data_IF_831467048133
#
_entry.id   IF_831467048133
#
_cell.length_a   1.000
_cell.length_b   1.000
_cell.length_c   1.000
_cell.angle_alpha   90.00
_cell.angle_beta   90.00
_cell.angle_gamma   90.00
#
_symmetry.space_group_name_H-M   'P 1'
#
loop_
_entity.id
_entity.type
_entity.pdbx_description
1 polymer ?
#
# COMPACT_ATOMS: atom_id res chain seq x y z
N UNK A 1 13.77 9.16 -16.28
CA UNK A 1 14.68 8.68 -14.76
C UNK A 1 13.50 7.96 -13.81
N UNK A 2 12.74 8.68 -13.37
CA UNK A 2 11.52 8.30 -12.21
C UNK A 2 10.53 7.05 -12.41
N UNK A 3 10.22 7.07 -13.27
CA UNK A 3 8.88 5.66 -13.94
C UNK A 3 10.33 4.48 -13.88
N UNK A 4 11.14 4.61 -14.42
CA UNK A 4 12.15 3.29 -14.37
C UNK A 4 12.83 2.79 -13.01
N UNK A 5 12.88 4.38 -12.36
CA UNK A 5 13.63 3.49 -10.86
C UNK A 5 12.33 2.73 -10.23
N UNK A 6 10.87 3.79 -9.99
CA UNK A 6 9.94 2.95 -9.62
C UNK A 6 9.47 1.60 -10.38
N UNK A 7 9.73 0.96 -11.76
CA UNK A 7 9.77 0.25 -12.06
C UNK A 7 10.27 -1.15 -11.74
N UNK A 8 11.84 -0.52 -11.23
CA UNK A 8 13.44 -1.34 -10.91
C UNK A 8 12.84 -1.69 -9.21
N UNK A 9 12.22 -0.97 -8.57
CA UNK A 9 12.11 -1.10 -6.96
C UNK A 9 10.32 -1.70 -6.69
N UNK A 10 9.33 -2.23 -7.99
CA UNK A 10 8.38 -3.37 -8.01
C UNK A 10 9.02 -4.16 -8.47
N UNK A 11 9.78 -4.59 -9.07
CA UNK A 11 10.50 -5.97 -9.83
C UNK A 11 11.58 -6.17 -8.53
N UNK A 12 12.04 -5.46 -7.98
CA UNK A 12 12.91 -6.01 -6.68
C UNK A 12 11.91 -6.75 -5.58
N UNK A 13 10.84 -5.47 -5.12
CA UNK A 13 10.08 -6.36 -4.23
C UNK A 13 9.75 -7.28 -4.55
N UNK A 14 8.78 -8.00 -5.83
CA UNK A 14 8.66 -8.83 -6.63
C UNK A 14 9.48 -10.12 -6.36
N UNK A 15 10.99 -10.14 -6.37
CA UNK A 15 11.76 -10.67 -6.04
C UNK A 15 12.66 -10.73 -4.93
N UNK A 16 12.10 -10.07 -3.88
CA UNK A 16 12.38 -10.19 -2.59
C UNK A 16 12.23 -11.39 -1.63
N UNK A 17 13.14 -12.12 -1.05
CA UNK A 17 12.59 -13.17 0.06
C UNK A 17 11.95 -13.07 1.13
N UNK A 18 11.23 -11.43 1.13
CA UNK A 18 9.90 -11.28 1.95
C UNK A 18 8.63 -12.07 1.94
N UNK A 19 8.23 -12.37 2.79
CA UNK A 19 6.61 -13.15 2.37
C UNK A 19 5.60 -12.62 1.63
N UNK A 20 4.95 -13.34 0.71
CA UNK A 20 3.58 -12.52 0.14
C UNK A 20 2.81 -12.05 1.13
N UNK A 21 2.26 -12.64 1.95
CA UNK A 21 1.63 -12.00 2.98
C UNK A 21 2.23 -10.56 3.82
N UNK A 22 3.73 -10.55 3.73
CA UNK A 22 3.98 -9.35 4.46
C UNK A 22 4.26 -8.09 3.64
N UNK A 23 4.26 -8.77 2.36
CA UNK A 23 4.23 -7.99 1.31
C UNK A 23 3.07 -6.72 0.87
N UNK A 24 1.95 -8.07 1.32
CA UNK A 24 0.26 -7.66 0.94
C UNK A 24 0.05 -6.47 2.15
N UNK A 25 0.44 -7.83 3.39
CA UNK A 25 -0.04 -6.23 4.41
C UNK A 25 0.71 -5.24 4.66
N UNK A 26 1.62 -4.94 4.42
CA UNK A 26 2.81 -3.77 3.90
C UNK A 26 2.14 -2.73 2.93
N UNK A 27 1.89 -3.27 1.65
CA UNK A 27 0.86 -3.03 0.61
C UNK A 27 -0.63 -1.99 1.53
N UNK A 28 -1.54 -2.78 1.87
CA UNK A 28 -2.25 -2.53 2.45
C UNK A 28 -2.43 -1.26 3.37
N UNK A 29 -1.52 -1.22 4.18
CA UNK A 29 -1.43 -0.12 5.22
C UNK A 29 -0.91 1.02 4.32
N UNK A 30 -0.23 0.59 3.96
CA UNK A 30 0.19 1.87 2.85
C UNK A 30 -1.10 2.19 1.91
N UNK A 31 -1.68 1.67 1.72
CA UNK A 31 -3.20 1.92 1.11
C UNK A 31 -4.29 3.00 1.89
N UNK A 32 -4.28 2.61 3.36
CA UNK A 32 -4.84 2.93 4.44
C UNK A 32 -5.00 4.65 4.11
N UNK A 33 -3.25 4.75 4.44
CA UNK A 33 -2.55 6.20 4.09
C UNK A 33 -2.91 7.02 2.89
N UNK A 34 -3.28 6.26 1.84
CA UNK A 34 -3.59 6.55 0.36
C UNK A 34 -5.11 7.36 0.23
N UNK A 35 -6.18 5.98 0.94
CA UNK A 35 -7.35 6.33 0.93
C UNK A 35 -8.08 7.36 1.77
N UNK A 36 -7.32 7.73 2.59
CA UNK A 36 -7.38 8.68 3.74
C UNK A 36 -6.98 10.16 3.43
N UNK A 37 -7.66 10.93 4.03
CA UNK A 37 -7.53 12.35 3.06
C UNK A 37 -6.01 12.65 4.40
N UNK A 38 -4.88 12.80 3.02
CA UNK A 38 -3.60 13.12 4.40
C UNK A 38 -3.39 13.97 5.40
N UNK A 39 -4.15 14.94 5.93
CA UNK A 39 -4.64 16.02 6.98
C UNK A 39 -5.15 15.26 7.71
N UNK A 40 -5.29 13.71 7.89
CA UNK A 40 -5.93 12.84 8.42
C UNK A 40 -4.81 12.63 10.04
N UNK A 41 -5.08 12.42 11.24
CA UNK A 41 -4.18 12.36 11.88
C UNK A 41 -3.86 11.03 12.58
N UNK A 42 -4.72 9.88 12.40
CA UNK A 42 -4.46 8.30 12.36
C UNK A 42 -3.47 8.28 11.13
N UNK A 43 -3.39 8.71 9.84
CA UNK A 43 -2.24 8.43 9.25
C UNK A 43 -0.79 8.14 9.99
N UNK A 44 -0.69 8.91 10.93
CA UNK A 44 0.68 9.54 11.22
C UNK A 44 0.69 7.68 12.05
N UNK A 45 -0.37 6.94 12.86
CA UNK A 45 -0.52 5.99 13.73
C UNK A 45 -0.45 4.83 12.60
N UNK A 46 -0.86 5.09 11.53
CA UNK A 46 -0.74 3.73 10.21
C UNK A 46 0.82 3.49 9.88
N UNK A 47 1.40 4.89 9.87
CA UNK A 47 2.25 5.00 8.91
C UNK A 47 3.70 5.00 10.26
N UNK A 48 3.56 4.44 11.78
CA UNK A 48 3.93 4.38 12.74
C UNK A 48 3.65 2.98 12.92
N UNK A 49 2.69 1.96 12.44
CA UNK A 49 2.34 0.94 12.43
C UNK A 49 3.05 0.11 11.18
N UNK A 50 3.49 0.71 10.11
CA UNK A 50 3.87 0.53 8.76
C UNK A 50 5.69 0.36 9.48
N UNK A 51 6.21 0.66 9.93
CA UNK A 51 7.37 0.92 10.85
C UNK A 51 7.92 -0.15 11.54
N UNK A 52 6.98 -0.16 12.59
CA UNK A 52 6.78 -1.19 14.19
C UNK A 52 6.84 -2.69 13.79
N UNK A 53 5.28 -2.76 12.61
CA UNK A 53 5.13 -4.13 12.44
C UNK A 53 5.79 -4.83 11.51
N UNK A 54 6.56 -6.10 11.31
CA UNK A 54 6.88 -6.99 10.69
C UNK A 54 6.17 -6.88 9.21
N UNK A 55 6.13 -6.01 8.35
CA UNK A 55 5.78 -5.84 6.92
C UNK A 55 6.02 -5.12 6.00
N UNK A 56 5.92 -5.53 4.94
CA UNK A 56 6.94 -4.85 3.77
C UNK A 56 7.11 -3.63 3.83
N UNK A 57 7.77 -2.46 4.23
CA UNK A 57 7.84 -0.92 3.89
C UNK A 57 7.79 -0.96 2.68
N UNK A 58 8.46 -1.27 2.33
CA UNK A 58 8.88 -1.41 0.43
C UNK A 58 7.23 -1.04 -0.50
N UNK A 59 6.74 -2.16 0.49
CA UNK A 59 5.60 -2.32 -0.17
C UNK A 59 4.00 -1.43 0.04
N UNK A 60 4.47 -0.99 1.59
CA UNK A 60 3.59 -0.06 1.74
C UNK A 60 3.80 1.23 1.38
N UNK A 61 5.21 1.72 0.98
CA UNK A 61 5.28 3.34 0.12
C UNK A 61 4.82 2.79 -1.34
N UNK A 62 4.52 1.45 -1.83
CA UNK A 62 4.16 1.37 -2.97
C UNK A 62 2.50 1.60 -3.07
N UNK A 63 2.09 0.92 -1.98
CA UNK A 63 0.63 0.77 -1.71
C UNK A 63 -0.10 2.35 -1.75
N UNK A 64 0.90 3.49 -0.57
CA UNK A 64 0.55 4.66 -0.98
C UNK A 64 0.72 5.05 -2.30
N UNK A 65 1.34 5.29 -2.75
CA UNK A 65 1.58 5.90 -4.28
C UNK A 65 0.49 5.18 -5.69
N UNK A 66 0.10 4.14 -5.60
CA UNK A 66 -0.86 3.37 -6.15
C UNK A 66 -2.17 3.45 -5.73
N UNK A 67 -2.41 3.50 -4.72
CA UNK A 67 -3.85 3.92 -4.27
C UNK A 67 -4.28 5.24 -4.10
N UNK A 68 -3.44 6.20 -4.39
CA UNK A 68 -3.92 7.89 -4.05
C UNK A 68 -5.02 8.34 -4.81
N UNK A 69 -4.67 7.47 -6.21
CA UNK A 69 -5.85 8.29 -7.32
C UNK A 69 -6.91 7.35 -6.78
N UNK A 70 -7.15 6.31 -6.38
CA UNK A 70 -8.11 5.44 -6.01
C UNK A 70 -8.46 6.43 -4.68
N UNK A 71 -8.30 7.01 -4.06
CA UNK A 71 -8.61 7.56 -2.73
C UNK A 71 -9.86 9.00 -3.15
N UNK A 72 -8.70 9.74 -3.99
CA UNK A 72 -9.53 11.02 -4.65
C UNK A 72 -10.71 10.49 -5.35
N UNK A 73 -10.67 9.03 -6.21
CA UNK A 73 -11.93 8.79 -6.78
C UNK A 73 -12.94 8.77 -5.60
N UNK A 74 -12.53 8.01 -4.86
CA UNK A 74 -13.50 7.53 -3.80
C UNK A 74 -14.10 8.57 -2.95
N UNK A 75 -13.57 9.71 -2.74
CA UNK A 75 -14.05 10.63 -2.08
C UNK A 75 -15.50 10.83 -1.69
N UNK A 76 -16.26 10.97 -2.98
CA UNK A 76 -17.50 11.35 -2.78
C UNK A 76 -18.18 10.08 -2.15
N UNK A 77 -17.68 8.52 -2.10
CA UNK A 77 -18.31 7.44 -1.44
C UNK A 77 -17.72 7.17 -0.31
N UNK A 78 -16.45 7.59 0.42
CA UNK A 78 -16.22 7.55 1.72
C UNK A 78 -17.52 8.96 2.64
N UNK A 79 -17.48 10.23 1.56
CA UNK A 79 -18.32 10.72 2.54
C UNK A 79 -19.45 10.65 2.46
N UNK A 80 -20.07 9.80 1.48
CA UNK A 80 -21.56 9.77 2.10
C UNK A 80 -21.43 8.29 2.77
N UNK A 81 -20.76 7.61 3.26
CA UNK A 81 -20.67 6.20 4.32
C UNK A 81 -20.18 6.65 5.08
N UNK A 82 -19.46 8.05 5.80
CA UNK A 82 -19.25 9.09 6.85
C UNK A 82 -20.51 9.54 7.83
N UNK A 83 -21.44 10.19 6.36
CA UNK A 83 -22.25 10.73 6.63
C UNK A 83 -23.44 9.91 7.12
N UNK A 84 -23.54 8.73 6.73
CA UNK A 84 -24.59 7.34 7.21
C UNK A 84 -24.26 6.98 8.67
N UNK A 85 -22.72 6.49 8.48
CA UNK A 85 -22.43 6.89 9.85
C UNK A 85 -22.55 7.45 11.02
N UNK A 86 -22.58 8.98 10.74
CA UNK A 86 -22.18 9.97 11.89
C UNK A 86 -23.62 10.49 11.96
N UNK A 87 -24.49 10.69 10.96
CA UNK A 87 -25.52 11.33 10.59
C UNK A 87 -26.48 10.23 11.13
N UNK A 88 -26.71 9.84 9.42
CA UNK A 88 -28.52 9.45 9.37
C UNK A 88 -28.28 7.98 10.54
N UNK A 89 -27.44 7.75 10.75
CA UNK A 89 -27.84 6.35 11.76
C UNK A 89 -28.16 6.86 13.52
N UNK A 90 -29.17 7.36 14.06
CA UNK A 90 -29.71 7.42 15.00
C UNK A 90 -29.16 6.70 16.51
N UNK A 91 -28.83 5.14 16.19
CA UNK A 91 -28.48 4.33 16.80
C UNK A 91 -27.20 4.47 17.66
N UNK A 92 -26.64 5.09 16.42
CA UNK A 92 -24.98 5.52 17.31
C UNK A 92 -24.95 7.17 17.40
N UNK A 93 -25.75 7.45 17.50
CA UNK A 93 -25.80 9.11 18.13
C UNK A 93 -25.54 9.29 19.36
N UNK A 94 -25.76 7.98 20.50
CA UNK A 94 -25.44 7.97 21.85
C UNK A 94 -23.86 7.97 21.89
N UNK A 95 -23.24 6.56 21.09
CA UNK A 95 -22.05 6.52 21.02
C UNK A 95 -20.92 7.61 20.31
N UNK A 96 -21.35 8.45 19.54
CA UNK A 96 -20.61 9.38 19.04
C UNK A 96 -20.83 10.63 20.00
N UNK A 97 -22.08 11.23 20.62
CA UNK A 97 -22.18 11.71 21.73
C UNK A 97 -20.96 11.81 23.01
N UNK A 98 -20.90 10.20 23.25
CA UNK A 98 -20.00 9.96 24.26
C UNK A 98 -18.66 10.07 23.65
N UNK A 99 -18.39 9.39 22.60
CA UNK A 99 -17.01 9.79 22.07
C UNK A 99 -16.57 11.27 21.87
N UNK A 100 -17.29 12.36 21.21
CA UNK A 100 -17.03 13.20 21.10
C UNK A 100 -16.66 14.48 22.61
N UNK A 101 -17.50 14.01 23.59
CA UNK A 101 -17.54 14.58 25.01
C UNK A 101 -15.91 13.74 25.56
N UNK A 102 -15.29 13.15 25.17
CA UNK A 102 -13.70 12.57 25.69
C UNK A 102 -13.08 13.72 25.33
N UNK A 103 -11.88 13.54 26.44
CA UNK A 103 -10.71 14.76 26.07
C UNK A 103 -9.95 13.84 24.71
N UNK A 104 -9.27 15.05 24.38
CA UNK A 104 -8.13 15.11 22.89
C UNK A 104 -9.47 14.11 21.97
N UNK A 105 -10.26 13.62 21.99
CA UNK A 105 -10.47 13.11 20.73
C UNK A 105 -10.99 14.06 19.67
N UNK A 106 -10.92 15.31 19.84
CA UNK A 106 -11.24 16.26 18.44
C UNK A 106 -9.73 16.18 18.24
N UNK A 107 -8.82 15.72 18.26
CA UNK A 107 -7.25 15.56 17.64
C UNK A 107 -7.78 14.68 16.45
N UNK A 108 -8.86 13.36 16.68
CA UNK A 108 -8.78 12.55 15.77
C UNK A 108 -9.68 13.18 14.78
N UNK A 109 -10.77 14.28 14.31
CA UNK A 109 -11.12 14.51 12.80
C UNK A 109 -12.03 13.47 12.48
N UNK A 110 -12.87 12.45 13.52
CA UNK A 110 -13.50 11.74 12.99
C UNK A 110 -14.80 12.08 12.98
N UNK A 111 -14.87 13.51 13.81
CA UNK A 111 -16.37 14.14 13.33
C UNK A 111 -16.46 14.58 11.98
N UNK A 112 -15.41 14.33 11.37
CA UNK A 112 -15.53 14.83 9.74
C UNK A 112 -16.36 13.66 9.15
N UNK A 113 -17.01 13.64 8.15
CA UNK A 113 -17.96 12.32 7.17
C UNK A 113 -16.58 12.05 6.48
N UNK A 114 -16.01 12.40 5.15
CA UNK A 114 -14.79 12.12 4.86
C UNK A 114 -13.74 11.24 5.33
N UNK A 115 -13.26 11.88 6.94
CA UNK A 115 -12.42 11.11 6.94
C UNK A 115 -12.90 10.16 7.89
N UNK A 116 -13.85 9.82 8.95
CA UNK A 116 -14.44 8.63 8.98
C UNK A 116 -14.95 7.45 8.33
N UNK A 117 -15.84 8.09 6.95
CA UNK A 117 -15.93 7.26 5.78
C UNK A 117 -14.94 6.57 5.74
N UNK A 118 -13.89 7.20 5.03
CA UNK A 118 -12.61 6.71 4.16
C UNK A 118 -11.61 5.45 5.24
N UNK A 119 -11.95 6.29 6.91
CA UNK A 119 -10.95 5.46 7.59
C UNK A 119 -11.58 3.73 7.68
N UNK A 120 -13.09 3.76 7.98
CA UNK A 120 -13.48 2.71 7.82
C UNK A 120 -13.73 1.93 6.71
N UNK A 121 -13.84 2.45 5.47
CA UNK A 121 -13.76 2.01 4.16
C UNK A 121 -12.49 1.05 4.25
N UNK A 122 -11.23 1.76 4.58
CA UNK A 122 -9.66 1.48 4.03
C UNK A 122 -9.85 0.17 5.16
N UNK A 123 -9.97 0.48 6.21
CA UNK A 123 -9.90 -1.24 7.30
C UNK A 123 -10.50 -2.53 7.44
N UNK A 124 -11.86 -2.20 6.65
CA UNK A 124 -12.67 -2.96 5.89
C UNK A 124 -11.86 -3.63 4.83
N UNK A 125 -11.61 -3.19 3.96
CA UNK A 125 -10.64 -3.11 2.69
C UNK A 125 -9.16 -3.92 3.00
N UNK A 126 -8.81 -3.53 4.35
CA UNK A 126 -7.28 -3.86 4.66
C UNK A 126 -6.97 -5.35 4.54
N UNK A 127 -8.22 -6.48 5.02
CA UNK A 127 -7.78 -7.79 4.55
C UNK A 127 -8.23 -8.25 3.20
N UNK A 128 -8.85 -7.79 2.51
CA UNK A 128 -8.94 -8.18 0.90
C UNK A 128 -7.78 -7.67 0.20
N UNK A 129 -7.54 -6.23 0.48
CA UNK A 129 -6.15 -5.61 -0.07
C UNK A 129 -5.12 -6.64 0.13
N UNK A 130 -4.75 -6.90 1.33
CA UNK A 130 -3.97 -7.95 2.18
C UNK A 130 -3.44 -8.99 1.24
N UNK A 131 -4.74 -9.74 1.10
CA UNK A 131 -4.63 -11.34 0.49
C UNK A 131 -4.57 -11.11 -1.33
N UNK A 132 -5.79 -9.96 -1.51
CA UNK A 132 -4.92 -9.68 -3.17
C UNK A 132 -4.17 -9.88 -3.65
N UNK A 133 -2.99 -8.75 -2.77
CA UNK A 133 -1.89 -8.50 -3.09
C UNK A 133 -0.92 -9.53 -3.02
N UNK A 134 -1.02 -10.39 -1.62
CA UNK A 134 0.02 -11.63 -1.59
C UNK A 134 -0.15 -12.42 -2.59
N UNK A 135 -1.74 -12.56 -2.95
CA UNK A 135 -1.88 -13.85 -3.82
C UNK A 135 -1.28 -13.19 -5.33
N UNK A 136 -1.13 -11.97 -6.03
CA UNK A 136 -0.75 -11.59 -7.10
C UNK A 136 0.57 -11.91 -6.51
N UNK A 137 1.48 -11.49 -5.71
CA UNK A 137 3.34 -11.74 -5.46
C UNK A 137 3.38 -13.48 -5.95
N UNK A 138 2.15 -14.20 -4.77
CA UNK A 138 2.55 -15.57 -4.98
C UNK A 138 2.19 -16.68 -6.24
N UNK A 139 1.26 -16.00 -7.09
CA UNK A 139 0.85 -16.05 -8.76
C UNK A 139 2.66 -15.68 -9.62
N UNK A 140 2.76 -14.41 -9.66
CA UNK A 140 4.16 -14.11 -9.98
C UNK A 140 5.11 -14.64 -9.59
N UNK A 141 5.76 -15.41 -8.41
CA UNK A 141 7.28 -16.07 -7.75
C UNK A 141 7.03 -17.29 -8.58
N UNK A 142 5.42 -18.08 -8.49
CA UNK A 142 5.34 -19.64 -8.57
C UNK A 142 5.09 -19.62 -10.35
N UNK A 143 5.31 -18.76 -10.86
CA UNK A 143 4.54 -18.91 -12.35
C UNK A 143 5.34 -18.09 -13.28
N UNK A 144 5.08 -16.44 -13.37
CA UNK A 144 5.57 -15.81 -14.21
C UNK A 144 6.64 -15.93 -14.11
N UNK A 145 8.05 -16.17 -12.82
CA UNK A 145 9.41 -16.03 -13.03
C UNK A 145 9.82 -16.60 -14.50
N UNK A 146 9.15 -18.04 -14.60
CA UNK A 146 9.63 -18.95 -15.68
C UNK A 146 9.13 -18.67 -17.10
N UNK A 147 8.10 -18.05 -16.95
CA UNK A 147 7.59 -17.27 -18.44
C UNK A 147 7.99 -16.32 -18.81
N UNK A 148 8.58 -15.30 -17.84
CA UNK A 148 9.49 -14.10 -18.12
C UNK A 148 10.96 -14.50 -18.84
N UNK A 149 11.33 -14.88 -18.03
CA UNK A 149 12.98 -15.54 -18.46
C UNK A 149 12.70 -16.19 -19.74
N UNK A 150 12.00 -17.00 -20.29
CA UNK A 150 11.64 -17.64 -21.46
C UNK A 150 11.09 -16.88 -21.96
N UNK A 151 10.58 -15.26 -22.18
CA UNK A 151 10.18 -14.77 -23.23
C UNK A 151 11.04 -14.56 -24.31
N UNK A 152 11.12 -14.22 -25.41
CA UNK A 152 11.78 -13.59 -26.70
C UNK A 152 12.85 -12.21 -25.93
N UNK A 153 11.42 -11.13 -25.51
CA UNK A 153 11.68 -10.19 -24.86
C UNK A 153 12.85 -9.81 -23.99
N UNK A 154 12.83 -10.84 -22.92
CA UNK A 154 13.81 -10.36 -21.87
C UNK A 154 15.26 -10.98 -22.44
N UNK A 155 14.95 -12.31 -23.46
CA UNK A 155 17.00 -12.96 -24.31
C UNK A 155 17.16 -11.84 -25.06
N UNK A 156 16.33 -10.92 -25.75
CA UNK A 156 16.31 -9.83 -26.77
C UNK A 156 17.20 -8.89 -25.88
N UNK A 157 16.69 -8.36 -24.48
CA UNK A 157 17.11 -7.39 -23.86
C UNK A 157 18.56 -8.23 -22.99
N UNK A 158 18.47 -9.18 -22.82
CA UNK A 158 20.02 -9.52 -22.15
C UNK A 158 20.77 -9.37 -22.90
N UNK A 159 20.87 -9.41 -24.26
CA UNK A 159 21.48 -9.50 -25.10
C UNK A 159 22.39 -7.98 -25.54
N UNK A 160 21.46 -7.07 -25.06
CA UNK A 160 22.21 -6.34 -25.33
C UNK A 160 22.99 -5.48 -24.15
N UNK A 161 24.23 -4.61 -24.65
CA UNK A 161 25.51 -4.69 -24.16
C UNK A 161 25.27 -3.59 -23.17
N UNK A 162 23.86 -2.83 -23.03
CA UNK A 162 23.22 -2.00 -21.59
C UNK A 162 22.83 -3.23 -20.36
N UNK A 163 22.54 -3.74 -20.70
CA UNK A 163 22.00 -5.71 -19.81
C UNK A 163 23.31 -5.68 -18.69
N UNK A 164 24.63 -5.78 -20.08
CA UNK A 164 25.83 -6.47 -19.57
C UNK A 164 26.46 -5.39 -18.88
N UNK A 165 26.45 -4.01 -19.56
CA UNK A 165 27.46 -2.77 -18.50
C UNK A 165 26.68 -2.76 -17.04
N UNK A 166 25.06 -2.61 -17.25
CA UNK A 166 24.31 -2.55 -15.69
C UNK A 166 24.79 -3.70 -14.84
N UNK A 167 24.43 -5.28 -15.03
CA UNK A 167 24.68 -6.18 -14.20
C UNK A 167 26.76 -5.81 -13.95
N UNK A 168 27.23 -5.26 -14.89
CA UNK A 168 29.02 -5.79 -14.36
C UNK A 168 29.33 -4.81 -13.35
N UNK A 169 28.09 -3.40 -13.74
CA UNK A 169 28.51 -1.80 -12.87
C UNK A 169 27.81 -2.21 -11.63
N UNK A 170 26.95 -3.25 -11.31
CA UNK A 170 26.08 -3.81 -10.24
C UNK A 170 26.87 -4.96 -9.38
N UNK A 171 27.31 -5.71 -9.75
CA UNK A 171 28.66 -6.57 -9.49
C UNK A 171 29.72 -6.11 -8.82
N UNK A 172 30.46 -4.19 -9.42
CA UNK A 172 31.23 -3.54 -9.07
C UNK A 172 30.73 -3.34 -8.06
N UNK A 173 29.68 -2.60 -7.83
CA UNK A 173 29.12 -1.92 -6.36
C UNK A 173 28.59 -2.66 -5.41
N UNK A 174 28.03 -4.19 -5.53
CA UNK A 174 27.79 -4.79 -4.63
C UNK A 174 28.54 -6.10 -4.19
N UNK A 175 29.77 -6.13 -4.57
CA UNK A 175 30.45 -7.27 -4.35
C UNK A 175 29.83 -8.34 -4.22
N UNK A 176 30.55 -9.29 -5.91
CA UNK A 176 29.68 -10.93 -5.20
C UNK A 176 30.84 -11.68 -3.98
N UNK A 177 30.61 -11.09 -2.85
CA UNK A 177 31.42 -12.36 -1.95
C UNK A 177 30.93 -13.74 -2.26
N UNK A 178 32.23 -14.57 -2.33
CA UNK A 178 31.70 -15.91 -2.90
C UNK A 178 31.39 -16.74 -1.83
#
# INVERSE_FOLDING_TARGET
MFVLDFAHKVVKLLHSEERPMQIGFGFALGSVIALTPLSSPHNLLVLLLLCVINVSFSAGLLGMVLMSPLGYALDGVFDRLGHLLLVDLDGLTPFWTAFFNAPFVVFTRLNNTLVLGSLVASLLLLVPIAWLIAFAVRRYRSSWQAIILRSRFYRWFSMSRFYVWGAKAYGFVYGSGR
#
